data_IF_796782642545
#
_entry.id   IF_796782642545
#
_cell.length_a   1.000
_cell.length_b   1.000
_cell.length_c   1.000
_cell.angle_alpha   90.00
_cell.angle_beta   90.00
_cell.angle_gamma   90.00
#
_symmetry.space_group_name_H-M   'P 1'
#
loop_
_entity.id
_entity.type
_entity.pdbx_description
1 polymer ?
#
# COMPACT_ATOMS: atom_id res chain seq x y z
N UNK A 1 -28.12 33.83 -18.46
CA UNK A 1 -26.93 33.53 -17.07
C UNK A 1 -26.89 31.70 -17.15
N UNK A 2 -25.85 31.92 -17.57
CA UNK A 2 -25.27 30.36 -17.69
C UNK A 2 -25.17 29.69 -15.96
N UNK A 3 -25.56 28.77 -15.92
CA UNK A 3 -25.57 28.25 -14.22
C UNK A 3 -24.70 27.15 -14.60
N UNK A 4 -23.72 26.89 -13.74
CA UNK A 4 -23.10 25.54 -13.40
C UNK A 4 -23.63 24.40 -12.86
N UNK A 5 -23.72 23.21 -13.51
CA UNK A 5 -24.15 22.43 -12.36
C UNK A 5 -22.98 21.68 -12.54
N UNK A 6 -22.71 20.65 -11.05
CA UNK A 6 -21.42 20.05 -10.64
C UNK A 6 -22.41 18.42 -10.50
N UNK A 7 -21.60 17.32 -11.23
CA UNK A 7 -22.20 16.04 -11.78
C UNK A 7 -21.73 15.24 -10.43
N UNK A 8 -20.86 15.13 -9.93
CA UNK A 8 -19.96 14.95 -8.49
C UNK A 8 -20.86 15.23 -7.35
N UNK A 9 -21.31 16.64 -7.13
CA UNK A 9 -22.10 17.39 -6.32
C UNK A 9 -23.46 18.02 -6.11
N UNK A 10 -23.82 17.02 -7.20
CA UNK A 10 -25.33 17.09 -7.32
C UNK A 10 -26.08 18.58 -6.93
N UNK A 11 -25.30 19.71 -7.16
CA UNK A 11 -25.86 21.03 -6.72
C UNK A 11 -25.20 22.18 -7.85
N UNK A 12 -26.10 22.87 -8.03
CA UNK A 12 -26.13 23.90 -9.39
C UNK A 12 -25.05 25.08 -8.26
N UNK A 13 -24.37 25.62 -9.17
CA UNK A 13 -23.75 27.33 -8.73
C UNK A 13 -24.40 28.32 -9.32
N UNK A 14 -24.51 29.77 -8.54
CA UNK A 14 -25.30 30.32 -8.68
C UNK A 14 -24.71 31.45 -9.78
N UNK A 15 -23.32 31.69 -9.87
CA UNK A 15 -22.47 32.16 -10.87
C UNK A 15 -21.40 31.40 -11.79
N UNK A 16 -21.44 31.37 -12.88
CA UNK A 16 -20.09 30.28 -13.54
C UNK A 16 -19.26 31.50 -13.88
N UNK A 17 -18.28 31.64 -13.01
CA UNK A 17 -17.10 31.99 -13.26
C UNK A 17 -16.26 31.35 -13.27
N UNK A 18 -14.99 31.89 -13.60
CA UNK A 18 -13.88 30.77 -13.23
C UNK A 18 -13.26 30.54 -12.15
N UNK A 19 -12.71 31.74 -11.41
CA UNK A 19 -12.59 31.63 -10.32
C UNK A 19 -13.49 30.91 -8.71
N UNK A 20 -15.13 30.60 -9.25
CA UNK A 20 -16.02 30.70 -8.37
C UNK A 20 -15.85 28.53 -8.54
N UNK A 21 -15.51 28.35 -9.97
CA UNK A 21 -15.60 27.28 -10.36
C UNK A 21 -14.23 26.46 -9.84
N UNK A 22 -13.39 27.09 -9.91
CA UNK A 22 -11.94 26.64 -9.62
C UNK A 22 -12.17 26.58 -8.14
N UNK A 23 -12.76 27.04 -7.25
CA UNK A 23 -12.40 26.85 -5.87
C UNK A 23 -13.54 25.64 -5.44
N UNK A 24 -14.89 25.76 -5.97
CA UNK A 24 -15.62 24.45 -6.13
C UNK A 24 -14.99 23.25 -6.15
N UNK A 25 -14.22 23.05 -7.63
CA UNK A 25 -13.47 21.70 -8.12
C UNK A 25 -12.33 21.75 -7.43
N UNK A 26 -11.87 22.73 -6.39
CA UNK A 26 -10.73 22.42 -5.42
C UNK A 26 -11.30 22.25 -3.87
N UNK A 27 -12.57 22.11 -4.14
CA UNK A 27 -13.43 21.93 -2.84
C UNK A 27 -13.10 20.64 -2.06
N UNK A 28 -12.97 20.35 -0.31
CA UNK A 28 -12.59 18.69 0.34
C UNK A 28 -14.19 18.19 -0.45
N UNK A 29 -15.31 18.74 -0.44
CA UNK A 29 -16.21 18.00 -0.29
C UNK A 29 -16.39 17.50 -1.93
N UNK A 30 -16.00 18.34 -2.79
CA UNK A 30 -15.79 17.69 -4.65
C UNK A 30 -15.03 17.03 -4.42
N UNK A 31 -13.65 17.21 -4.08
CA UNK A 31 -12.19 15.86 -4.42
C UNK A 31 -12.81 14.94 -3.88
N UNK A 32 -13.35 14.47 -2.51
CA UNK A 32 -13.99 13.96 -1.53
C UNK A 32 -15.03 12.87 -2.76
N UNK A 33 -15.85 13.59 -3.17
CA UNK A 33 -16.99 12.59 -3.78
C UNK A 33 -16.58 12.36 -5.47
N UNK A 34 -15.85 13.12 -5.71
CA UNK A 34 -15.21 12.68 -7.17
C UNK A 34 -13.95 11.26 -6.72
N UNK A 35 -13.66 11.72 -5.83
CA UNK A 35 -12.54 10.25 -5.53
C UNK A 35 -13.51 9.03 -5.08
N UNK A 36 -14.69 9.38 -4.38
CA UNK A 36 -15.75 8.34 -4.21
C UNK A 36 -16.22 7.71 -5.64
N UNK A 37 -16.69 8.36 -6.51
CA UNK A 37 -17.47 8.22 -7.57
C UNK A 37 -16.20 7.32 -8.27
N UNK A 38 -15.42 7.78 -8.50
CA UNK A 38 -13.83 7.02 -9.43
C UNK A 38 -13.40 5.59 -8.82
N UNK A 39 -13.38 5.57 -7.79
CA UNK A 39 -13.42 4.28 -6.77
C UNK A 39 -14.61 3.23 -6.59
N UNK A 40 -15.89 3.61 -6.73
CA UNK A 40 -16.69 2.72 -7.40
C UNK A 40 -16.72 2.73 -8.11
N UNK A 41 -16.95 3.16 -9.33
CA UNK A 41 -16.62 3.09 -10.54
C UNK A 41 -15.59 2.00 -11.13
N UNK A 42 -14.32 2.01 -10.78
CA UNK A 42 -13.70 0.86 -10.66
C UNK A 42 -13.42 -0.27 -10.00
N UNK A 43 -14.06 -0.60 -8.77
CA UNK A 43 -14.72 -1.30 -8.16
C UNK A 43 -15.79 -2.27 -8.96
N UNK A 44 -16.76 -1.73 -9.79
CA UNK A 44 -18.19 -1.84 -10.25
C UNK A 44 -17.22 -2.96 -11.59
N UNK A 45 -16.35 -2.24 -12.31
CA UNK A 45 -15.45 -2.47 -13.45
C UNK A 45 -14.52 -4.06 -13.36
N UNK A 46 -14.29 -3.79 -12.05
CA UNK A 46 -13.20 -5.25 -11.80
C UNK A 46 -14.41 -6.24 -11.33
N UNK A 47 -15.68 -6.16 -10.59
CA UNK A 47 -16.91 -7.11 -10.44
C UNK A 47 -17.57 -7.26 -12.03
N UNK A 48 -17.24 -7.33 -13.15
CA UNK A 48 -17.64 -7.80 -13.71
C UNK A 48 -18.82 -9.27 -13.28
N UNK A 49 -19.86 -9.14 -13.16
CA UNK A 49 -20.56 -10.53 -12.66
C UNK A 49 -21.41 -10.91 -13.45
N UNK A 50 -21.45 -10.52 -14.76
CA UNK A 50 -22.56 -11.02 -15.65
C UNK A 50 -21.39 -11.98 -16.58
N UNK A 51 -21.05 -13.08 -16.47
CA UNK A 51 -20.61 -14.09 -17.11
C UNK A 51 -21.07 -13.38 -19.02
N UNK A 52 -20.16 -13.83 -19.79
CA UNK A 52 -20.53 -13.79 -21.02
C UNK A 52 -21.26 -15.26 -21.70
N UNK A 53 -21.94 -14.69 -21.71
CA UNK A 53 -23.44 -15.67 -22.49
C UNK A 53 -22.66 -16.41 -23.12
N UNK A 54 -22.99 -18.06 -22.89
CA UNK A 54 -21.84 -19.44 -23.70
C UNK A 54 -23.52 -19.84 -24.36
N UNK A 55 -23.36 -19.40 -25.60
CA UNK A 55 -24.80 -20.35 -26.62
C UNK A 55 -24.59 -21.97 -26.19
N UNK A 56 -25.18 -22.29 -26.02
CA UNK A 56 -25.28 -23.84 -25.72
C UNK A 56 -25.22 -24.81 -26.95
N UNK A 57 -23.71 -25.14 -27.48
CA UNK A 57 -24.13 -25.78 -28.79
C UNK A 57 -24.62 -26.97 -28.21
N UNK A 58 -25.86 -27.32 -28.81
CA UNK A 58 -26.88 -28.53 -29.21
C UNK A 58 -25.95 -29.22 -29.59
N UNK A 59 -24.96 -30.34 -28.39
CA UNK A 59 -24.59 -31.73 -29.03
C UNK A 59 -25.21 -32.46 -29.40
N UNK A 60 -25.55 -32.20 -30.98
CA UNK A 60 -26.14 -33.36 -31.80
C UNK A 60 -25.38 -34.71 -31.33
N UNK A 61 -25.94 -35.71 -30.56
CA UNK A 61 -25.92 -36.76 -30.43
C UNK A 61 -25.80 -37.42 -31.60
N UNK A 62 -24.90 -38.28 -32.30
CA UNK A 62 -24.57 -38.86 -33.41
C UNK A 62 -24.63 -40.39 -32.34
N UNK A 63 -25.98 -41.26 -32.40
CA UNK A 63 -26.19 -42.77 -32.08
C UNK A 63 -24.57 -43.33 -32.88
N UNK A 64 -23.40 -43.19 -31.90
CA UNK A 64 -22.36 -44.36 -32.85
C UNK A 64 -20.56 -43.91 -32.45
N UNK A 65 -20.82 -43.19 -31.84
CA UNK A 65 -19.11 -42.76 -30.99
C UNK A 65 -18.63 -42.17 -29.99
N UNK A 66 -19.98 -43.01 -28.72
CA UNK A 66 -19.21 -42.93 -27.40
C UNK A 66 -18.76 -44.49 -26.81
N UNK A 67 -18.06 -45.09 -27.77
CA UNK A 67 -17.95 -46.13 -26.99
C UNK A 67 -16.24 -46.18 -26.51
N UNK A 68 -15.81 -45.13 -26.10
CA UNK A 68 -14.66 -45.06 -25.88
C UNK A 68 -14.77 -43.83 -24.48
N UNK A 69 -15.69 -43.68 -24.50
CA UNK A 69 -16.01 -42.46 -22.84
C UNK A 69 -15.52 -43.39 -21.91
N UNK A 70 -14.11 -43.48 -21.36
CA UNK A 70 -13.56 -44.16 -20.18
C UNK A 70 -14.60 -43.61 -19.16
N UNK A 71 -14.93 -45.16 -18.12
CA UNK A 71 -16.06 -44.54 -16.99
C UNK A 71 -15.34 -43.76 -16.14
N UNK A 72 -15.30 -41.68 -16.40
CA UNK A 72 -15.38 -41.08 -15.50
C UNK A 72 -15.90 -41.05 -14.64
N UNK A 73 -15.29 -41.29 -13.45
CA UNK A 73 -15.55 -41.57 -12.20
C UNK A 73 -15.67 -40.37 -11.64
N UNK A 74 -17.41 -39.91 -11.43
CA UNK A 74 -18.10 -38.86 -10.69
C UNK A 74 -17.07 -37.81 -10.11
N UNK A 75 -16.81 -36.53 -10.66
CA UNK A 75 -15.96 -35.96 -9.77
C UNK A 75 -16.18 -34.99 -8.73
N UNK A 76 -16.21 -35.01 -7.30
CA UNK A 76 -17.02 -34.52 -6.32
C UNK A 76 -16.55 -33.11 -6.59
N UNK A 77 -17.62 -32.49 -6.50
CA UNK A 77 -17.55 -30.80 -6.12
C UNK A 77 -17.97 -30.58 -4.92
N UNK A 78 -16.58 -29.80 -4.36
CA UNK A 78 -16.61 -29.18 -2.75
C UNK A 78 -17.33 -27.76 -3.00
N UNK A 79 -18.75 -27.73 -2.29
CA UNK A 79 -19.24 -26.57 -2.61
C UNK A 79 -19.59 -25.67 -0.86
N UNK A 80 -18.57 -24.76 -0.47
CA UNK A 80 -18.57 -24.57 0.71
C UNK A 80 -19.64 -23.51 0.77
N UNK A 81 -20.03 -23.52 2.38
CA UNK A 81 -21.13 -22.88 3.15
C UNK A 81 -21.03 -21.51 2.78
N UNK A 82 -22.35 -20.80 2.95
CA UNK A 82 -22.26 -19.17 3.01
C UNK A 82 -21.04 -18.32 3.60
N UNK A 83 -21.22 -19.25 4.68
CA UNK A 83 -19.98 -18.32 5.86
C UNK A 83 -18.75 -18.40 5.25
N UNK A 84 -18.31 -19.43 5.22
CA UNK A 84 -16.96 -19.87 4.57
C UNK A 84 -16.77 -18.82 3.12
N UNK A 85 -17.69 -19.09 2.42
CA UNK A 85 -17.42 -18.33 1.09
C UNK A 85 -17.30 -16.87 0.94
N UNK A 86 -18.59 -15.78 2.48
CA UNK A 86 -18.03 -14.91 2.77
C UNK A 86 -16.64 -15.04 3.59
N UNK A 87 -16.74 -15.44 4.25
CA UNK A 87 -14.72 -15.04 5.22
C UNK A 87 -13.50 -14.99 4.12
N UNK A 88 -13.69 -16.05 2.98
CA UNK A 88 -13.20 -16.54 2.02
C UNK A 88 -13.07 -15.12 1.05
N UNK A 89 -13.86 -14.76 0.37
CA UNK A 89 -14.02 -13.45 -0.10
C UNK A 89 -13.42 -12.35 0.81
N UNK A 90 -13.88 -12.41 2.13
CA UNK A 90 -13.14 -11.13 3.05
C UNK A 90 -12.07 -11.41 2.92
N UNK A 91 -10.90 -12.10 3.21
CA UNK A 91 -9.42 -12.69 3.00
C UNK A 91 -8.72 -12.54 1.63
N UNK A 92 -9.10 -12.88 0.99
CA UNK A 92 -8.56 -12.30 -0.68
C UNK A 92 -8.87 -11.10 -0.68
N UNK A 93 -9.75 -10.12 -0.64
CA UNK A 93 -9.98 -8.96 -0.90
C UNK A 93 -8.40 -8.48 0.26
N UNK A 94 -8.67 -8.78 1.50
CA UNK A 94 -7.49 -8.09 2.16
C UNK A 94 -6.10 -8.27 1.39
N UNK A 95 -5.89 -9.65 1.37
CA UNK A 95 -4.71 -10.25 0.68
C UNK A 95 -4.20 -9.44 -0.76
N UNK A 96 -5.12 -9.54 -1.36
CA UNK A 96 -5.68 -8.49 -2.72
C UNK A 96 -5.01 -6.98 -2.34
N UNK A 97 -5.09 -6.60 -1.32
CA UNK A 97 -4.67 -5.01 -0.60
C UNK A 97 -3.22 -4.66 -0.22
N UNK A 98 -2.80 -6.22 0.43
CA UNK A 98 -1.61 -6.07 1.10
C UNK A 98 -0.73 -6.41 -0.37
N UNK A 99 -0.72 -7.41 -1.38
CA UNK A 99 0.01 -7.46 -2.15
C UNK A 99 0.27 -6.20 -3.27
N UNK A 100 -1.10 -5.24 -3.09
CA UNK A 100 -0.42 -4.23 -3.92
C UNK A 100 0.40 -3.19 -2.85
N UNK A 101 0.94 -3.62 -1.60
CA UNK A 101 2.00 -2.83 -0.92
C UNK A 101 3.70 -2.91 -1.59
N UNK A 102 4.11 -1.67 -1.95
CA UNK A 102 5.50 -1.43 -2.75
C UNK A 102 6.40 -2.20 -1.56
N UNK A 103 7.28 -3.15 -2.28
CA UNK A 103 8.84 -3.23 -1.69
C UNK A 103 9.74 -1.83 -1.11
N UNK A 104 10.06 -2.01 -0.12
CA UNK A 104 10.86 -0.59 -0.05
C UNK A 104 12.00 -1.09 0.57
N UNK A 105 12.76 -2.43 0.43
CA UNK A 105 13.73 -2.79 1.04
C UNK A 105 15.39 -1.89 0.65
N UNK A 106 15.15 -1.32 -0.66
CA UNK A 106 16.00 -0.73 -1.56
C UNK A 106 16.26 0.83 -0.32
N UNK A 107 14.67 1.34 0.04
CA UNK A 107 15.47 2.57 1.06
C UNK A 107 16.12 2.32 2.32
N UNK A 108 15.53 1.32 2.92
CA UNK A 108 16.13 0.84 4.43
C UNK A 108 17.66 0.54 4.10
N UNK A 109 18.41 -0.31 3.00
CA UNK A 109 19.48 -0.65 2.70
C UNK A 109 20.09 1.37 2.66
N UNK A 110 20.11 1.52 1.63
CA UNK A 110 20.62 2.98 1.54
C UNK A 110 19.65 3.94 2.30
N UNK A 111 19.70 3.69 3.71
CA UNK A 111 19.06 4.91 4.05
C UNK A 111 20.64 5.89 4.81
N UNK A 112 21.55 5.13 5.32
CA UNK A 112 22.68 5.80 5.68
C UNK A 112 23.66 5.98 4.67
N UNK A 113 23.71 5.65 3.06
CA UNK A 113 24.63 6.19 1.84
C UNK A 113 24.95 6.92 1.82
N UNK A 114 25.98 7.51 1.32
CA UNK A 114 26.43 8.94 0.99
C UNK A 114 25.49 9.19 -0.43
N UNK A 115 25.04 10.63 -0.15
CA UNK A 115 23.48 10.76 -1.09
C UNK A 115 22.56 10.05 -1.19
N UNK A 116 22.22 9.57 -0.19
CA UNK A 116 20.66 8.94 -0.36
C UNK A 116 19.47 10.05 -0.04
N UNK A 117 19.93 11.26 0.34
CA UNK A 117 19.07 12.30 0.21
C UNK A 117 18.50 12.59 -1.32
N UNK A 118 19.37 12.56 -2.26
CA UNK A 118 19.35 13.56 -3.24
C UNK A 118 18.90 12.05 -4.26
N UNK A 119 18.57 11.08 -4.02
CA UNK A 119 17.68 9.97 -4.98
C UNK A 119 16.61 9.75 -4.27
N UNK A 120 16.70 8.77 -3.32
CA UNK A 120 15.45 8.36 -2.08
C UNK A 120 14.53 9.54 -1.53
N UNK A 121 14.87 10.68 -1.06
CA UNK A 121 13.91 11.75 -0.71
C UNK A 121 13.23 12.45 -2.25
N UNK A 122 12.11 12.29 -2.70
CA UNK A 122 11.21 12.45 -3.43
C UNK A 122 11.20 14.45 -3.85
N UNK A 123 11.25 14.72 -2.20
CA UNK A 123 10.92 16.48 -2.55
C UNK A 123 12.51 16.80 -2.86
N UNK A 124 13.70 16.08 -3.07
CA UNK A 124 15.27 16.60 -3.21
C UNK A 124 15.75 15.86 -4.99
N UNK A 125 14.71 15.18 -5.17
CA UNK A 125 14.99 14.81 -6.46
C UNK A 125 14.93 15.94 -7.72
N UNK A 126 15.94 15.82 -8.79
CA UNK A 126 16.28 17.08 -9.56
C UNK A 126 14.59 16.96 -10.59
N UNK A 127 14.15 15.67 -10.83
CA UNK A 127 12.78 15.40 -11.93
C UNK A 127 12.08 15.72 -11.43
N UNK A 128 11.33 15.26 -10.01
CA UNK A 128 10.02 14.86 -9.74
C UNK A 128 10.23 16.14 -8.56
N UNK A 129 11.68 16.83 -7.95
CA UNK A 129 11.18 17.29 -6.74
C UNK A 129 10.57 18.60 -6.56
N UNK A 130 10.47 19.28 -8.17
CA UNK A 130 9.56 20.72 -7.85
C UNK A 130 8.36 19.88 -7.79
N UNK A 131 8.15 19.23 -8.50
CA UNK A 131 6.09 18.66 -8.44
C UNK A 131 5.81 18.27 -7.40
N UNK A 132 6.89 17.43 -6.67
CA UNK A 132 6.14 17.25 -5.20
C UNK A 132 6.20 18.04 -4.26
N UNK A 133 6.95 19.25 -4.16
CA UNK A 133 6.69 20.49 -3.49
C UNK A 133 5.11 21.27 -4.25
N UNK A 134 5.49 21.40 -5.25
CA UNK A 134 4.36 22.26 -5.21
C UNK A 134 2.89 21.49 -5.22
N UNK A 135 2.57 20.29 -5.29
CA UNK A 135 1.68 19.06 -5.26
C UNK A 135 1.25 19.44 -3.72
N UNK A 136 2.16 19.94 -2.67
CA UNK A 136 2.00 20.16 -1.14
C UNK A 136 0.39 21.13 -1.25
N UNK A 137 -0.36 19.93 -0.88
CA UNK A 137 -1.81 21.07 -0.26
C UNK A 137 -1.49 22.21 0.83
N UNK A 138 -2.00 23.52 0.63
CA UNK A 138 -2.12 24.53 1.58
C UNK A 138 -2.33 24.11 2.60
N UNK A 139 -1.64 24.77 3.75
CA UNK A 139 -2.21 24.06 5.04
C UNK A 139 -2.74 25.34 5.60
N UNK A 140 -4.07 25.67 5.11
CA UNK A 140 -5.02 27.09 5.79
C UNK A 140 -5.45 26.26 7.19
N UNK A 141 -5.44 25.08 7.44
CA UNK A 141 -6.11 24.66 8.89
C UNK A 141 -4.94 24.69 9.87
N UNK A 142 -5.26 25.47 11.00
CA UNK A 142 -4.10 25.95 11.88
C UNK A 142 -4.46 24.35 12.60
N UNK A 143 -4.78 23.24 12.77
CA UNK A 143 -4.31 21.88 12.61
C UNK A 143 -2.87 21.58 12.87
N UNK A 144 -1.97 22.02 13.87
CA UNK A 144 -0.93 21.16 13.80
C UNK A 144 -0.76 19.39 13.39
N UNK A 145 -0.19 19.09 12.00
CA UNK A 145 -0.62 18.05 11.94
C UNK A 145 0.06 16.87 13.26
N UNK A 146 -0.81 15.55 13.85
CA UNK A 146 -0.71 15.28 15.00
C UNK A 146 0.86 14.78 15.73
N UNK A 147 1.35 15.22 16.45
CA UNK A 147 2.56 15.02 16.52
C UNK A 147 3.00 13.63 16.78
N UNK A 148 3.43 12.88 16.07
CA UNK A 148 3.91 11.90 15.83
C UNK A 148 5.69 12.31 16.81
N UNK A 149 5.36 12.54 18.12
CA UNK A 149 6.92 12.28 18.71
C UNK A 149 7.89 11.52 18.40
N UNK A 150 8.69 12.23 17.47
CA UNK A 150 9.86 11.79 16.98
C UNK A 150 11.09 12.71 17.39
N UNK A 151 11.87 12.07 18.62
CA UNK A 151 12.62 13.18 18.76
C UNK A 151 14.15 13.67 17.67
N UNK A 152 13.93 14.51 16.83
CA UNK A 152 14.74 15.37 15.92
C UNK A 152 13.98 16.12 14.98
N UNK A 153 12.58 15.58 15.09
CA UNK A 153 11.83 16.63 13.58
C UNK A 153 11.48 17.83 14.65
N UNK A 154 11.94 18.53 14.96
CA UNK A 154 11.80 20.18 15.09
C UNK A 154 11.47 20.97 13.91
N UNK A 155 10.41 20.44 12.86
CA UNK A 155 9.83 21.11 11.86
C UNK A 155 9.36 22.93 12.34
N UNK A 156 10.27 23.46 12.38
CA UNK A 156 9.72 24.88 12.08
C UNK A 156 9.01 25.15 10.60
N UNK A 157 7.73 26.18 11.00
CA UNK A 157 7.39 26.30 9.97
C UNK A 157 8.30 27.57 9.16
N UNK A 158 8.92 27.24 8.44
CA UNK A 158 9.67 27.75 7.24
C UNK A 158 9.68 26.99 5.72
N UNK A 159 9.47 27.42 4.80
CA UNK A 159 9.40 27.11 3.58
C UNK A 159 10.59 25.67 3.54
N UNK A 160 8.71 24.59 2.92
CA UNK A 160 9.42 23.04 2.47
C UNK A 160 10.97 22.92 1.95
N UNK A 161 10.80 24.25 0.64
CA UNK A 161 11.82 24.38 -0.23
C UNK A 161 13.32 24.53 0.27
N UNK A 162 13.29 25.50 1.32
CA UNK A 162 15.06 25.35 2.77
C UNK A 162 15.15 24.23 3.05
N UNK A 163 14.08 23.29 3.63
CA UNK A 163 14.26 21.89 4.14
C UNK A 163 14.87 21.26 3.46
N UNK A 164 14.03 21.22 2.37
CA UNK A 164 14.52 19.85 1.32
C UNK A 164 15.93 20.26 0.75
N UNK A 165 16.23 21.66 0.23
CA UNK A 165 17.84 22.25 0.07
C UNK A 165 18.68 21.98 0.94
N UNK A 166 18.43 21.84 2.03
CA UNK A 166 19.45 21.96 3.57
C UNK A 166 19.54 19.98 3.47
N UNK A 167 18.99 19.27 3.56
CA UNK A 167 18.59 17.98 3.56
C UNK A 167 19.46 17.48 2.48
N UNK A 168 19.43 18.18 1.09
CA UNK A 168 20.31 17.71 -0.21
C UNK A 168 21.41 18.20 -0.06
N UNK A 169 21.87 18.88 0.42
CA UNK A 169 23.13 19.67 0.91
C UNK A 169 23.82 18.98 2.20
N UNK A 170 23.37 17.90 2.89
CA UNK A 170 23.61 17.39 3.81
C UNK A 170 25.37 16.58 3.53
N UNK A 171 26.66 17.29 3.46
CA UNK A 171 27.91 16.11 3.42
C UNK A 171 27.34 15.24 4.67
N UNK A 172 28.39 14.07 3.65
CA UNK A 172 27.93 12.81 4.46
C UNK A 172 29.06 12.78 6.01
N UNK A 173 28.70 12.21 6.34
CA UNK A 173 29.84 11.84 8.22
C UNK A 173 29.02 10.40 8.19
N UNK A 174 30.16 9.53 8.35
CA UNK A 174 30.17 8.15 8.27
C UNK A 174 30.22 8.08 10.18
N UNK A 175 28.68 7.32 10.08
CA UNK A 175 28.22 6.71 11.67
C UNK A 175 28.72 5.07 12.08
N UNK A 176 29.83 5.30 12.60
CA UNK A 176 30.78 4.08 12.89
C UNK A 176 30.10 3.41 14.29
N UNK A 177 28.49 4.45 14.87
CA UNK A 177 28.26 3.72 16.14
C UNK A 177 27.50 2.78 15.68
N UNK A 178 27.01 2.69 15.05
CA UNK A 178 25.82 1.28 13.81
C UNK A 178 26.98 0.29 13.77
N UNK A 179 28.07 -0.02 13.62
CA UNK A 179 28.24 -0.85 13.40
C UNK A 179 27.97 -2.22 14.28
N UNK A 180 27.76 -1.75 15.47
CA UNK A 180 27.54 -2.45 16.20
C UNK A 180 25.73 -2.75 16.14
N UNK A 181 24.84 -1.51 16.01
CA UNK A 181 23.61 -2.09 15.90
C UNK A 181 22.94 -1.89 14.33
N UNK A 182 23.65 -2.58 12.99
CA UNK A 182 23.01 -2.95 11.91
C UNK A 182 21.48 -3.74 12.46
N UNK A 183 20.90 -3.17 12.42
CA UNK A 183 19.45 -3.51 12.54
C UNK A 183 19.76 -4.42 10.85
N UNK A 184 19.71 -6.02 11.79
CA UNK A 184 19.63 -6.92 10.55
C UNK A 184 18.33 -6.66 9.47
N UNK A 185 18.38 -7.27 8.15
CA UNK A 185 17.50 -6.95 7.44
C UNK A 185 16.22 -7.91 8.04
N UNK A 186 15.27 -7.92 7.96
CA UNK A 186 14.50 -8.80 8.23
C UNK A 186 14.45 -9.85 7.11
N UNK A 187 14.36 -11.19 7.81
CA UNK A 187 14.41 -12.52 6.83
C UNK A 187 13.23 -12.25 6.16
N UNK A 188 13.70 -13.17 4.82
CA UNK A 188 13.08 -12.75 3.69
C UNK A 188 11.13 -13.87 3.88
N UNK A 189 10.44 -12.89 3.79
CA UNK A 189 9.18 -13.26 4.19
C UNK A 189 8.46 -14.45 3.44
N UNK A 190 7.86 -15.37 3.84
CA UNK A 190 7.38 -16.98 3.44
C UNK A 190 6.06 -16.87 3.76
N UNK A 191 4.92 -17.42 2.28
CA UNK A 191 3.66 -17.37 2.37
C UNK A 191 3.37 -18.57 3.41
N UNK A 192 2.30 -17.89 4.68
CA UNK A 192 1.97 -18.50 5.78
C UNK A 192 0.86 -19.87 5.57
N UNK A 193 0.48 -19.71 3.81
CA UNK A 193 -0.41 -20.82 3.66
C UNK A 193 0.72 -22.05 3.20
N UNK A 194 1.91 -21.94 3.11
CA UNK A 194 2.69 -23.27 3.11
C UNK A 194 4.13 -23.03 4.07
N UNK A 195 4.11 -23.80 5.06
CA UNK A 195 4.52 -23.20 6.22
C UNK A 195 6.12 -24.07 6.36
N UNK A 196 6.38 -25.15 5.77
CA UNK A 196 7.55 -26.02 5.45
C UNK A 196 8.65 -24.87 5.26
N UNK A 197 9.27 -24.06 6.00
CA UNK A 197 10.46 -23.81 5.68
C UNK A 197 11.42 -24.97 5.35
N UNK A 198 12.69 -24.78 5.16
CA UNK A 198 13.60 -25.93 5.28
C UNK A 198 14.21 -25.92 6.67
N UNK A 199 14.59 -26.72 6.84
CA UNK A 199 15.10 -26.78 8.51
C UNK A 199 16.62 -26.24 8.42
N UNK A 200 16.68 -25.48 9.24
CA UNK A 200 18.17 -24.40 9.65
C UNK A 200 19.07 -25.06 9.62
N UNK A 201 20.06 -25.19 8.96
CA UNK A 201 20.94 -26.58 8.96
C UNK A 201 22.13 -25.76 9.90
N UNK A 202 22.23 -24.66 10.47
CA UNK A 202 22.97 -24.31 11.84
C UNK A 202 22.39 -23.82 12.92
N UNK A 203 22.70 -24.09 13.69
CA UNK A 203 21.75 -23.80 15.18
C UNK A 203 22.26 -22.02 15.40
N UNK A 204 21.31 -20.93 15.42
CA UNK A 204 22.01 -19.95 15.75
C UNK A 204 22.13 -19.64 17.59
N UNK A 205 23.14 -19.26 17.96
CA UNK A 205 23.04 -19.02 19.49
C UNK A 205 22.49 -17.43 19.87
N UNK A 206 22.22 -17.32 19.17
CA UNK A 206 21.02 -15.79 19.46
C UNK A 206 20.03 -15.95 20.30
N UNK A 207 19.32 -17.37 19.91
CA UNK A 207 17.92 -17.48 20.65
C UNK A 207 18.30 -17.87 22.42
N UNK A 208 19.34 -18.53 22.14
CA UNK A 208 19.94 -19.11 23.84
C UNK A 208 20.96 -17.89 23.96
N UNK A 209 21.79 -17.48 23.86
CA UNK A 209 21.95 -15.46 23.85
C UNK A 209 21.00 -14.62 24.54
N UNK A 210 19.55 -14.78 23.97
CA UNK A 210 18.53 -13.77 24.33
C UNK A 210 18.07 -14.42 25.95
N UNK A 211 18.11 -15.51 25.64
CA UNK A 211 17.22 -16.53 27.36
C UNK A 211 18.20 -16.31 28.43
N UNK A 212 19.32 -16.36 28.15
CA UNK A 212 20.19 -16.32 28.88
C UNK A 212 20.61 -14.86 29.65
N UNK A 213 20.23 -13.76 28.83
CA UNK A 213 20.16 -12.22 29.25
C UNK A 213 18.86 -12.05 29.64
N UNK A 214 17.66 -12.62 29.37
CA UNK A 214 16.72 -12.66 30.23
C UNK A 214 16.16 -13.41 31.65
N UNK A 215 17.10 -14.06 31.44
CA UNK A 215 17.41 -15.05 32.48
C UNK A 215 18.49 -14.26 33.59
N UNK A 216 19.75 -13.97 33.36
CA UNK A 216 20.17 -13.14 34.03
C UNK A 216 19.85 -11.64 34.89
N UNK A 217 19.14 -10.92 34.31
CA UNK A 217 18.53 -9.91 33.97
C UNK A 217 17.21 -10.22 35.29
N UNK A 218 16.50 -11.18 35.40
CA UNK A 218 15.77 -11.93 36.19
C UNK A 218 16.47 -12.19 37.52
N UNK A 219 17.45 -12.57 37.91
CA UNK A 219 18.45 -13.01 38.97
C UNK A 219 18.74 -11.23 39.60
N UNK A 220 19.52 -10.64 38.63
CA UNK A 220 19.59 -9.13 39.14
C UNK A 220 18.74 -8.68 40.07
N UNK A 221 17.50 -8.79 39.64
CA UNK A 221 16.37 -7.99 40.20
C UNK A 221 15.84 -8.82 41.88
N UNK A 222 16.30 -9.72 42.20
CA UNK A 222 16.11 -10.04 43.31
C UNK A 222 17.37 -9.71 44.46
#
# INVERSE_FOLDING_TARGET
MPRFFCDYCHSYLTHDTPSVKKSHLLGKNHVRLAGDYYCNKARQVAQQFFPRTRKTDTRHVQNGKDVNRISHRKIPLHCATNRQKKMARRNNAIRAQELSAKIQVLDKLYGKSPGYAKVFKPECRLDTGQSVRLDRAPQRANRKPNHTDVPGSRGFGGGSATAALSVRNQKFRPDYTSARSLALLPPPPSLSQWPTCPPLLLASDRATATTLRDATHRLERH
#
